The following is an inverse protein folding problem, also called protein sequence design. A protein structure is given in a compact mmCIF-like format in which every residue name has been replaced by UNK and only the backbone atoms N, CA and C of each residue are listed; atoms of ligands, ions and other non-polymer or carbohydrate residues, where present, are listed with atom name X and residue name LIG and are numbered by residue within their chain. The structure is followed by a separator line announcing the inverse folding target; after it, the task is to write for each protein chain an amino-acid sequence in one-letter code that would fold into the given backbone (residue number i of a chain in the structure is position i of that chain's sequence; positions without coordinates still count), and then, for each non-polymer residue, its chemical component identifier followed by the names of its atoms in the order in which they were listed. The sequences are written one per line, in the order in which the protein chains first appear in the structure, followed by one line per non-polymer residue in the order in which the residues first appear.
data_IF_740463965359
#
_entry.id   IF_740463965359
#
_cell.length_a   1.000
_cell.length_b   1.000
_cell.length_c   1.000
_cell.angle_alpha   90.00
_cell.angle_beta   90.00
_cell.angle_gamma   90.00
#
_symmetry.space_group_name_H-M   'P 1'
#
loop_
_entity.id
_entity.type
_entity.pdbx_description
1 polymer ?
#
# COMPACT_ATOMS: atom_id res chain seq x y z
N UNK A 1 53.02 -33.60 2.08
CA UNK A 1 52.78 -32.98 3.56
C UNK A 1 51.58 -33.07 3.40
N UNK A 2 50.82 -33.95 4.38
CA UNK A 2 49.49 -33.93 4.89
C UNK A 2 49.11 -33.46 6.28
N UNK A 3 48.64 -32.67 6.23
CA UNK A 3 47.91 -32.45 7.53
C UNK A 3 46.71 -32.70 7.52
N UNK A 4 46.34 -33.99 8.22
CA UNK A 4 45.07 -34.17 8.93
C UNK A 4 45.35 -33.01 10.20
N UNK A 5 43.52 -32.68 10.41
CA UNK A 5 43.55 -31.89 11.63
C UNK A 5 42.00 -32.34 11.90
N UNK A 6 41.92 -32.77 13.54
CA UNK A 6 40.77 -33.56 13.97
C UNK A 6 39.40 -32.91 13.91
N UNK A 7 38.61 -33.73 13.73
CA UNK A 7 36.54 -33.33 14.18
C UNK A 7 36.72 -33.70 15.09
N UNK A 8 36.63 -32.46 16.49
CA UNK A 8 35.38 -32.61 17.42
C UNK A 8 34.62 -32.10 17.28
N UNK A 9 33.36 -32.78 17.50
CA UNK A 9 31.82 -32.78 17.61
C UNK A 9 31.76 -31.89 19.06
N UNK A 10 31.22 -30.96 18.74
CA UNK A 10 30.56 -30.53 20.21
C UNK A 10 28.95 -30.14 19.62
N UNK A 11 28.00 -31.28 20.17
CA UNK A 11 26.79 -30.73 20.12
C UNK A 11 26.23 -29.76 20.84
N UNK A 12 25.72 -28.49 20.26
CA UNK A 12 25.35 -27.43 20.83
C UNK A 12 24.31 -26.68 19.98
N UNK A 13 22.87 -27.18 20.20
CA UNK A 13 21.71 -26.03 20.37
C UNK A 13 21.44 -25.30 18.90
N UNK A 14 20.35 -25.90 17.94
CA UNK A 14 19.40 -24.77 17.40
C UNK A 14 19.44 -23.54 17.01
N UNK A 15 20.31 -23.07 15.92
CA UNK A 15 20.55 -21.76 15.79
C UNK A 15 20.31 -21.76 14.16
N UNK A 16 19.22 -21.85 13.79
CA UNK A 16 19.23 -21.61 11.91
C UNK A 16 19.55 -20.06 11.93
N UNK A 17 21.08 -20.11 11.82
CA UNK A 17 21.65 -19.26 10.56
C UNK A 17 20.99 -18.89 9.11
N UNK A 18 19.76 -17.95 9.76
CA UNK A 18 19.10 -17.46 8.10
C UNK A 18 20.51 -17.07 7.48
N UNK A 19 20.47 -17.47 5.90
CA UNK A 19 21.77 -16.33 5.04
C UNK A 19 20.68 -15.26 4.39
N UNK A 20 20.78 -14.53 5.04
CA UNK A 20 20.29 -13.22 3.86
C UNK A 20 21.20 -13.02 3.10
N UNK A 21 20.54 -13.85 1.94
CA UNK A 21 20.99 -13.80 0.34
C UNK A 21 20.55 -11.98 -0.23
N UNK A 22 20.92 -11.05 -0.28
CA UNK A 22 20.56 -9.79 -0.67
C UNK A 22 20.70 -10.43 -2.44
N UNK A 23 19.63 -10.79 -2.81
CA UNK A 23 19.34 -10.87 -3.78
C UNK A 23 18.68 -9.71 -4.43
N UNK A 24 18.94 -8.87 -5.43
CA UNK A 24 18.24 -7.76 -6.24
C UNK A 24 16.57 -7.85 -5.86
N UNK A 25 16.52 -6.70 -5.40
CA UNK A 25 14.89 -6.02 -5.16
C UNK A 25 14.35 -6.31 -6.08
N UNK A 26 14.04 -7.60 -6.48
CA UNK A 26 12.56 -8.28 -7.24
C UNK A 26 11.66 -7.48 -7.02
N UNK A 27 11.05 -6.45 -8.00
CA UNK A 27 9.70 -6.35 -7.21
C UNK A 27 8.46 -7.24 -7.53
N UNK A 28 8.14 -7.11 -6.11
CA UNK A 28 6.98 -8.25 -5.79
C UNK A 28 5.88 -8.53 -6.56
N UNK A 29 5.77 -9.80 -7.11
CA UNK A 29 4.91 -10.35 -8.19
C UNK A 29 3.83 -10.25 -8.18
N UNK A 30 3.70 -9.69 -6.88
CA UNK A 30 2.11 -9.51 -6.91
C UNK A 30 2.21 -8.52 -5.47
N UNK A 31 1.52 -7.34 -5.83
CA UNK A 31 1.17 -6.82 -4.36
C UNK A 31 0.08 -6.59 -3.58
N UNK A 32 0.05 -7.04 -2.88
CA UNK A 32 -1.37 -6.75 -1.59
C UNK A 32 -1.31 -6.38 -0.75
N UNK A 33 -2.14 -5.01 -0.49
CA UNK A 33 -2.13 -3.92 0.33
C UNK A 33 -3.72 -4.19 0.96
N UNK A 34 -3.56 -4.18 2.16
CA UNK A 34 -4.51 -3.80 3.07
C UNK A 34 -4.99 -2.82 4.13
N UNK A 35 -5.76 -1.98 4.34
CA UNK A 35 -5.69 -1.09 5.22
C UNK A 35 -7.24 -1.16 5.78
N UNK A 36 -7.47 -0.95 7.12
CA UNK A 36 -8.43 -0.95 8.23
C UNK A 36 -8.54 0.25 8.79
N UNK A 37 -9.76 1.10 9.32
CA UNK A 37 -9.82 2.15 10.08
C UNK A 37 -9.39 1.50 11.42
N UNK A 38 -8.70 2.40 12.08
CA UNK A 38 -8.28 1.67 13.17
C UNK A 38 -8.61 2.80 14.19
N UNK A 39 -9.24 4.16 14.15
CA UNK A 39 -9.84 5.24 14.92
C UNK A 39 -10.14 6.18 14.09
N UNK A 40 -11.30 6.71 14.46
CA UNK A 40 -12.22 7.69 13.95
C UNK A 40 -12.60 9.20 15.10
N UNK A 41 -11.89 9.79 14.93
CA UNK A 41 -12.19 11.17 15.30
C UNK A 41 -12.75 11.71 15.22
N UNK A 42 -14.16 12.65 15.82
CA UNK A 42 -14.74 14.05 15.48
C UNK A 42 -13.55 14.99 14.54
N UNK A 43 -14.53 14.84 13.52
CA UNK A 43 -13.75 16.61 12.39
C UNK A 43 -12.92 16.02 11.13
N UNK A 44 -13.44 15.03 10.47
CA UNK A 44 -12.80 14.33 9.91
C UNK A 44 -11.62 13.45 9.80
N UNK A 45 -11.48 12.75 10.98
CA UNK A 45 -9.91 12.70 11.32
C UNK A 45 -9.78 11.21 11.37
N UNK A 46 -8.94 10.34 10.27
CA UNK A 46 -9.15 8.95 10.80
C UNK A 46 -7.38 8.45 10.66
N UNK A 47 -7.15 7.07 11.04
CA UNK A 47 -6.21 6.17 10.99
C UNK A 47 -6.74 5.37 10.61
N UNK A 48 -5.99 4.50 9.24
CA UNK A 48 -5.97 3.23 8.89
C UNK A 48 -4.46 2.99 9.26
N UNK A 49 -4.76 1.43 9.29
CA UNK A 49 -3.51 0.45 9.80
C UNK A 49 -3.49 -0.85 9.26
N UNK A 50 -2.64 -1.51 8.25
CA UNK A 50 -2.71 -2.59 7.63
C UNK A 50 -1.06 -3.04 7.01
N UNK A 51 -0.88 -4.18 6.18
CA UNK A 51 0.12 -4.03 5.29
C UNK A 51 0.08 -3.96 4.08
N UNK A 52 1.11 -3.43 3.30
CA UNK A 52 0.95 -4.41 1.71
C UNK A 52 2.73 -5.09 1.69
N UNK A 53 2.07 -5.98 1.03
CA UNK A 53 3.62 -7.06 0.92
C UNK A 53 4.13 -7.35 2.07
N UNK A 54 3.55 -7.49 3.62
CA UNK A 54 4.28 -7.77 4.75
C UNK A 54 4.71 -6.91 5.70
N UNK A 55 4.63 -5.93 4.82
CA UNK A 55 5.33 -4.52 5.44
C UNK A 55 4.25 -3.44 5.98
N UNK A 56 4.50 -2.61 7.04
CA UNK A 56 3.68 -2.12 7.95
C UNK A 56 2.85 -1.21 7.03
N UNK A 57 1.32 -0.34 7.17
CA UNK A 57 0.77 0.42 6.54
C UNK A 57 0.21 1.22 7.39
N UNK A 58 0.38 2.77 7.65
CA UNK A 58 -0.41 3.23 8.51
C UNK A 58 -0.55 4.46 7.85
N UNK A 59 -1.65 5.68 7.77
CA UNK A 59 -2.16 6.51 7.31
C UNK A 59 -2.91 7.55 8.15
N UNK A 60 -2.54 8.33 8.50
CA UNK A 60 -3.22 10.03 9.08
C UNK A 60 -4.02 10.60 8.15
N UNK A 61 -5.43 11.04 8.30
CA UNK A 61 -6.33 11.07 7.52
C UNK A 61 -6.75 12.07 8.35
N UNK A 62 -6.63 13.48 7.21
CA UNK A 62 -7.28 15.03 7.76
C UNK A 62 -8.32 15.19 6.54
N UNK A 63 -9.08 16.68 7.22
CA UNK A 63 -9.91 16.92 5.89
C UNK A 63 -8.79 17.27 4.78
N UNK A 64 -9.16 16.76 3.41
CA UNK A 64 -8.59 16.72 2.37
C UNK A 64 -6.81 16.67 2.31
N UNK A 65 -6.24 15.69 3.35
CA UNK A 65 -4.98 15.45 3.55
C UNK A 65 -4.39 13.89 4.10
N UNK A 66 -3.62 13.41 3.31
CA UNK A 66 -3.51 11.69 3.73
C UNK A 66 -1.81 11.93 4.26
N UNK A 67 -1.12 11.55 5.05
CA UNK A 67 0.28 11.45 5.45
C UNK A 67 0.33 10.04 6.45
N UNK A 68 1.88 9.45 6.10
CA UNK A 68 1.93 7.88 6.72
C UNK A 68 2.79 7.37 5.33
N UNK A 69 2.93 6.48 6.28
CA UNK A 69 3.32 5.12 4.87
C UNK A 69 2.56 3.84 4.63
N UNK A 70 2.50 3.49 3.58
CA UNK A 70 2.12 2.33 2.40
C UNK A 70 3.09 1.45 2.31
N UNK A 71 3.24 -0.32 2.64
CA UNK A 71 4.25 -0.77 2.45
C UNK A 71 5.79 -0.35 2.69
N UNK A 72 6.00 0.23 3.87
CA UNK A 72 6.91 1.27 3.57
C UNK A 72 7.65 2.37 2.82
N UNK A 73 6.82 2.51 1.96
CA UNK A 73 6.83 3.96 1.19
C UNK A 73 6.11 4.95 1.94
N UNK A 74 7.00 6.00 2.10
CA UNK A 74 6.38 7.56 2.97
C UNK A 74 5.42 8.13 2.06
N UNK A 75 3.85 8.24 2.17
CA UNK A 75 3.14 8.55 1.30
C UNK A 75 2.38 10.09 1.69
N UNK A 76 2.43 11.17 1.36
CA UNK A 76 1.35 12.39 1.34
C UNK A 76 0.41 12.41 0.18
N UNK A 77 -0.37 12.77 -0.04
CA UNK A 77 -1.75 13.27 -0.64
C UNK A 77 -2.20 14.26 -0.41
N UNK A 78 -2.82 15.56 -1.27
CA UNK A 78 -3.64 15.95 -0.60
C UNK A 78 -5.22 16.00 -1.84
N UNK A 79 -5.83 16.18 -1.63
CA UNK A 79 -7.48 16.42 -2.11
C UNK A 79 -7.79 17.61 -1.86
N UNK A 80 -8.43 18.22 -3.36
CA UNK A 80 -9.12 19.40 -3.31
C UNK A 80 -10.54 19.04 -4.47
N UNK A 81 -11.20 18.53 -3.61
CA UNK A 81 -12.46 18.29 -4.43
C UNK A 81 -12.88 17.35 -4.74
N UNK A 82 -12.44 17.24 -6.39
CA UNK A 82 -12.14 16.16 -7.15
C UNK A 82 -11.00 15.62 -7.69
N UNK A 83 -9.91 16.19 -6.95
CA UNK A 83 -8.50 16.36 -7.71
C UNK A 83 -7.75 16.31 -6.22
N UNK A 84 -6.63 14.90 -6.68
CA UNK A 84 -6.03 14.41 -5.79
C UNK A 84 -4.08 14.37 -5.96
N UNK A 85 -3.68 15.38 -5.74
CA UNK A 85 -1.91 15.17 -5.93
C UNK A 85 -1.06 15.23 -4.48
N UNK A 86 -0.09 14.60 -5.04
CA UNK A 86 0.94 14.24 -3.95
C UNK A 86 2.02 13.14 -4.46
N UNK A 87 2.51 12.84 -3.33
CA UNK A 87 3.49 11.47 -3.79
C UNK A 87 3.35 10.54 -2.80
N UNK A 88 4.09 9.39 -3.32
CA UNK A 88 4.34 7.70 -2.80
C UNK A 88 5.20 7.46 -2.62
N UNK A 89 6.25 7.86 -1.94
CA UNK A 89 7.99 7.30 -2.15
C UNK A 89 8.40 8.42 -2.89
N UNK A 90 9.24 7.81 -4.10
CA UNK A 90 9.57 8.73 -4.98
C UNK A 90 8.28 9.35 -5.60
N UNK A 91 7.59 8.71 -6.14
CA UNK A 91 6.80 8.87 -7.51
C UNK A 91 5.04 9.83 -6.96
N UNK A 92 5.68 11.01 -7.97
CA UNK A 92 4.30 11.77 -7.70
C UNK A 92 2.95 11.25 -8.62
N UNK A 93 2.17 11.66 -8.17
CA UNK A 93 0.49 11.34 -8.02
C UNK A 93 -0.24 12.30 -8.37
N UNK A 94 -1.12 12.60 -9.35
CA UNK A 94 -1.95 13.63 -9.52
C UNK A 94 -3.18 12.74 -10.67
N UNK A 95 -4.11 12.70 -9.72
CA UNK A 95 -5.28 11.97 -10.45
C UNK A 95 -6.39 12.56 -10.07
N UNK A 96 -7.75 12.74 -10.90
CA UNK A 96 -8.82 13.46 -10.54
C UNK A 96 -9.80 12.01 -11.10
N UNK A 97 -10.89 12.27 -10.22
CA UNK A 97 -12.23 11.56 -10.00
C UNK A 97 -13.42 12.05 -10.64
N UNK A 98 -14.00 11.23 -11.67
CA UNK A 98 -15.71 11.76 -11.32
C UNK A 98 -16.22 10.91 -11.66
N UNK A 99 -17.89 11.07 -12.05
CA UNK A 99 -18.84 10.12 -11.45
C UNK A 99 -18.82 8.66 -11.78
N UNK A 100 -17.78 8.54 -12.84
CA UNK A 100 -18.11 6.98 -13.63
C UNK A 100 -16.02 6.35 -12.83
N UNK A 101 -15.48 7.13 -12.52
CA UNK A 101 -13.95 6.99 -12.69
C UNK A 101 -13.18 7.27 -11.44
N UNK A 102 -11.59 6.89 -12.28
CA UNK A 102 -10.39 7.89 -11.61
C UNK A 102 -9.35 7.79 -12.40
N UNK A 103 -9.13 8.89 -13.18
CA UNK A 103 -8.08 9.18 -13.79
C UNK A 103 -6.64 10.13 -13.54
N UNK A 104 -5.24 10.18 -14.23
CA UNK A 104 -4.10 10.60 -14.49
C UNK A 104 -2.96 10.16 -14.10
N UNK A 105 -2.45 10.35 -13.28
CA UNK A 105 -0.82 9.60 -13.73
C UNK A 105 -0.24 8.90 -11.90
N UNK A 106 0.58 8.00 -12.14
CA UNK A 106 0.90 7.69 -10.99
C UNK A 106 2.36 7.71 -11.52
N UNK A 107 3.53 7.99 -10.78
CA UNK A 107 4.81 7.25 -11.15
C UNK A 107 5.30 7.37 -12.95
N UNK A 108 4.54 8.72 -13.32
CA UNK A 108 4.78 9.10 -14.77
C UNK A 108 4.04 7.87 -15.33
N UNK A 109 3.35 6.54 -15.09
CA UNK A 109 2.38 6.26 -15.81
C UNK A 109 0.78 6.65 -15.53
N UNK A 110 0.25 6.62 -16.84
CA UNK A 110 -0.95 6.82 -16.71
C UNK A 110 -2.08 5.91 -16.42
N UNK A 111 -2.81 6.61 -14.98
CA UNK A 111 -4.34 5.92 -14.44
C UNK A 111 -5.34 5.64 -14.87
N UNK A 112 -5.88 4.37 -14.80
CA UNK A 112 -7.23 4.69 -14.82
C UNK A 112 -8.32 3.72 -14.55
N UNK A 113 -9.08 4.09 -13.62
CA UNK A 113 -10.19 3.09 -12.57
C UNK A 113 -11.58 3.57 -12.96
N UNK A 114 -12.27 1.71 -12.81
CA UNK A 114 -13.75 2.35 -13.22
C UNK A 114 -14.58 2.21 -11.86
N UNK A 115 -15.47 2.36 -10.92
CA UNK A 115 -16.13 2.14 -10.26
C UNK A 115 -17.51 1.60 -10.59
N UNK A 116 -17.63 0.25 -10.95
CA UNK A 116 -18.87 -0.65 -11.12
C UNK A 116 -19.16 -1.81 -10.11
N UNK A 117 -19.22 -1.13 -9.12
CA UNK A 117 -19.16 -2.10 -8.05
C UNK A 117 -18.14 -2.78 -7.23
N UNK A 118 -17.04 -2.51 -7.86
CA UNK A 118 -15.83 -2.65 -7.41
C UNK A 118 -14.85 -1.93 -8.01
N UNK A 119 -13.46 -1.40 -7.24
CA UNK A 119 -12.92 -0.56 -7.97
C UNK A 119 -11.95 -0.88 -8.62
N UNK A 120 -11.61 -1.04 -10.16
CA UNK A 120 -10.99 -1.66 -10.82
C UNK A 120 -10.27 -0.69 -11.85
N UNK A 121 -9.08 -0.90 -12.28
CA UNK A 121 -8.22 -0.46 -13.67
C UNK A 121 -6.99 -0.53 -13.73
N UNK A 122 -6.00 0.15 -14.02
CA UNK A 122 -4.70 -0.17 -14.34
C UNK A 122 -4.02 1.61 -14.24
N UNK A 123 -2.85 0.83 -13.44
CA UNK A 123 -1.56 2.16 -13.84
C UNK A 123 -0.83 1.55 -14.99
N UNK A 124 -0.56 2.38 -15.57
CA UNK A 124 0.06 2.00 -17.14
C UNK A 124 -0.21 0.99 -17.37
N UNK A 125 0.70 -0.65 -17.41
CA UNK A 125 0.33 -1.63 -18.06
C UNK A 125 -0.25 -3.16 -16.99
N UNK A 126 0.10 -2.39 -15.22
CA UNK A 126 -0.45 -3.22 -14.54
C UNK A 126 -1.67 -3.00 -13.86
N UNK A 127 -2.91 -4.25 -13.96
CA UNK A 127 -3.75 -4.38 -13.21
C UNK A 127 -4.25 -4.14 -12.16
N UNK A 128 -4.99 -3.19 -11.45
CA UNK A 128 -5.13 -3.35 -10.47
C UNK A 128 -6.36 -3.32 -9.85
N UNK A 129 -7.10 -4.06 -8.71
CA UNK A 129 -8.61 -4.84 -8.54
C UNK A 129 -8.62 -3.82 -6.78
N UNK A 130 -9.20 -3.22 -6.41
CA UNK A 130 -9.59 -3.11 -5.00
C UNK A 130 -11.17 -3.49 -4.79
N UNK A 131 -11.65 -3.85 -3.68
CA UNK A 131 -12.50 -4.05 -2.55
C UNK A 131 -12.42 -3.02 -1.14
N UNK A 132 -13.85 -2.63 -0.92
CA UNK A 132 -13.98 -2.27 0.39
C UNK A 132 -14.99 -2.85 1.36
N UNK A 133 -15.04 -2.80 2.20
CA UNK A 133 -15.80 -3.84 3.29
C UNK A 133 -16.40 -3.41 4.31
N UNK A 134 -16.97 -2.81 4.63
CA UNK A 134 -17.92 -2.50 5.67
C UNK A 134 -17.59 -3.22 6.73
N UNK A 135 -17.07 -2.91 8.05
CA UNK A 135 -16.54 -3.32 8.91
C UNK A 135 -18.09 -2.46 10.10
N UNK A 136 -19.02 -3.52 10.76
CA UNK A 136 -19.20 -3.28 11.31
C UNK A 136 -19.27 -3.54 13.15
N UNK A 137 -19.33 -2.97 13.99
CA UNK A 137 -20.02 -1.46 13.98
C UNK A 137 -18.43 -0.49 14.18
N UNK A 138 -17.55 -0.84 13.48
CA UNK A 138 -16.00 0.37 13.45
C UNK A 138 -15.04 0.24 12.91
N UNK A 139 -15.67 0.66 11.46
CA UNK A 139 -14.94 1.41 10.13
C UNK A 139 -14.81 0.16 9.03
N UNK A 140 -14.06 0.77 7.90
CA UNK A 140 -13.57 0.25 6.70
C UNK A 140 -12.60 -0.79 6.37
N UNK A 141 -12.55 -1.89 5.93
CA UNK A 141 -11.48 -2.36 4.87
C UNK A 141 -11.24 -2.37 3.93
N UNK A 142 -10.15 -1.67 3.47
CA UNK A 142 -9.71 -1.44 2.17
C UNK A 142 -8.79 -2.48 1.95
N UNK A 143 -8.93 -3.24 0.53
CA UNK A 143 -8.11 -3.96 0.23
C UNK A 143 -7.60 -4.41 -1.16
N UNK A 144 -6.35 -3.62 -1.65
CA UNK A 144 -6.04 -3.76 -2.89
C UNK A 144 -5.18 -4.82 -3.51
N UNK A 145 -5.27 -5.19 -4.91
CA UNK A 145 -4.57 -6.22 -5.37
C UNK A 145 -4.09 -5.92 -6.44
N UNK A 146 -2.87 -5.90 -7.07
CA UNK A 146 -1.90 -5.69 -8.48
C UNK A 146 -1.10 -6.58 -8.28
N UNK A 147 -0.50 -7.04 -9.60
CA UNK A 147 0.18 -8.36 -10.18
C UNK A 147 1.86 -7.48 -10.48
N UNK A 148 1.46 -6.40 -10.57
CA UNK A 148 2.91 -5.67 -10.94
C UNK A 148 2.91 -4.16 -10.17
N UNK A 149 2.90 -4.47 -8.62
CA UNK A 149 2.79 -3.17 -8.37
C UNK A 149 1.15 -1.88 -8.25
N UNK A 150 1.32 -0.86 -7.54
CA UNK A 150 0.30 0.20 -8.04
C UNK A 150 -0.77 0.11 -7.22
N UNK A 151 -0.83 -1.07 -6.49
CA UNK A 151 -2.01 -1.27 -4.88
C UNK A 151 -1.58 -0.40 -3.84
N UNK A 152 -0.02 -0.01 -3.52
CA UNK A 152 0.57 1.27 -2.42
C UNK A 152 -0.58 2.41 -2.88
N UNK A 153 -0.74 2.60 -4.31
CA UNK A 153 -1.16 4.02 -4.83
C UNK A 153 -3.07 4.45 -4.33
N UNK A 154 -3.57 2.91 -4.49
CA UNK A 154 -5.37 2.68 -4.12
C UNK A 154 -5.37 2.95 -2.73
N UNK A 155 -4.47 2.54 -1.90
CA UNK A 155 -4.55 2.15 -0.43
C UNK A 155 -5.08 3.88 0.44
N UNK A 156 -4.10 4.99 0.19
CA UNK A 156 -4.07 5.92 0.61
C UNK A 156 -5.62 6.88 0.08
N UNK A 157 -5.31 6.67 -1.53
CA UNK A 157 -6.70 7.40 -2.33
C UNK A 157 -7.70 6.93 -1.76
N UNK A 158 -8.23 5.76 -1.39
CA UNK A 158 -9.26 5.34 -1.35
C UNK A 158 -9.46 5.96 0.34
N UNK A 159 -8.92 5.23 1.55
CA UNK A 159 -8.42 6.30 2.81
C UNK A 159 -8.88 7.71 2.73
N UNK A 160 -8.29 8.44 1.70
CA UNK A 160 -9.05 9.76 2.01
C UNK A 160 -10.09 9.82 1.38
N UNK A 161 -10.40 9.17 0.15
CA UNK A 161 -12.24 9.67 -0.03
C UNK A 161 -13.00 8.70 1.22
N UNK A 162 -12.64 7.91 1.88
CA UNK A 162 -13.91 7.65 2.87
C UNK A 162 -13.73 8.38 4.24
N UNK A 163 -12.21 9.11 4.48
CA UNK A 163 -12.78 10.23 5.54
C UNK A 163 -12.85 12.07 5.48
N UNK A 164 -13.14 11.76 3.67
CA UNK A 164 -14.04 13.20 3.37
C UNK A 164 -14.89 13.35 4.13
N UNK A 165 -15.18 14.56 4.58
CA UNK A 165 -16.60 14.79 5.27
C UNK A 165 -17.72 15.11 4.63
#
# INVERSE_FOLDING_TARGET
MRRVVTVTLLLGLLGTSAVVSSAGATQPRLTRCAAETLYEGGRGRAVFTGSCNGSATTLNITPGTVVGHVGGLYTKLHGDGVTFTGRIGTSNVSVTMSGGGITGRYGGRATRFSILGTLSGRIGRARVACSISLLNPLGEQIGCKAPRGGAEMMIPLLALMYAAP
#
